data_IF_082254471544
#
_entry.id   IF_082254471544
#
_cell.length_a   1.000
_cell.length_b   1.000
_cell.length_c   1.000
_cell.angle_alpha   90.00
_cell.angle_beta   90.00
_cell.angle_gamma   90.00
#
_symmetry.space_group_name_H-M   'P 1'
#
loop_
_entity.id
_entity.type
_entity.pdbx_description
1 polymer ?
#
# COMPACT_ATOMS: atom_id res chain seq x y z
N UNK A 1 21.32 -22.68 7.58
CA UNK A 1 19.87 -22.40 7.30
C UNK A 1 19.00 -23.71 7.95
N UNK A 2 19.69 -24.66 8.68
CA UNK A 2 18.90 -25.41 9.63
C UNK A 2 17.20 -25.11 10.04
N UNK A 3 18.19 -24.39 11.05
CA UNK A 3 17.26 -24.15 11.97
C UNK A 3 16.40 -22.77 11.92
N UNK A 4 16.39 -22.32 10.75
CA UNK A 4 15.56 -20.96 10.02
C UNK A 4 14.25 -21.65 9.16
N UNK A 5 14.88 -23.19 8.83
CA UNK A 5 14.05 -24.10 7.80
C UNK A 5 13.28 -24.89 8.52
N UNK A 6 13.64 -25.23 9.92
CA UNK A 6 12.88 -25.98 11.20
C UNK A 6 11.93 -24.57 11.55
N UNK A 7 11.92 -23.63 12.26
CA UNK A 7 10.61 -23.00 12.12
C UNK A 7 10.23 -22.35 10.93
N UNK A 8 10.42 -22.47 10.04
CA UNK A 8 9.43 -21.98 8.87
C UNK A 8 8.33 -23.21 8.40
N UNK A 9 8.80 -24.32 8.78
CA UNK A 9 7.93 -25.76 8.93
C UNK A 9 6.87 -26.10 9.54
N UNK A 10 7.53 -25.79 11.46
CA UNK A 10 6.49 -25.31 12.17
C UNK A 10 5.55 -24.41 12.04
N UNK A 11 6.11 -23.12 11.27
CA UNK A 11 5.27 -22.02 10.62
C UNK A 11 3.96 -22.39 9.87
N UNK A 12 4.30 -22.98 8.94
CA UNK A 12 3.78 -23.68 7.97
C UNK A 12 2.32 -25.05 8.47
N UNK A 13 2.59 -25.51 9.31
CA UNK A 13 1.98 -26.65 10.52
C UNK A 13 0.95 -25.70 10.96
N UNK A 14 1.15 -24.82 11.56
CA UNK A 14 0.61 -23.83 12.61
C UNK A 14 -0.42 -23.18 12.09
N UNK A 15 0.01 -22.22 10.55
CA UNK A 15 -0.77 -22.20 9.75
C UNK A 15 -1.76 -23.13 9.11
N UNK A 16 -1.43 -24.26 9.14
CA UNK A 16 -2.68 -25.19 8.55
C UNK A 16 -3.38 -25.37 9.05
N UNK A 17 -3.31 -25.80 10.22
CA UNK A 17 -4.14 -25.69 11.43
C UNK A 17 -4.99 -24.58 11.73
N UNK A 18 -4.67 -23.71 11.94
CA UNK A 18 -5.59 -22.16 11.76
C UNK A 18 -6.18 -22.36 10.43
N UNK A 19 -5.78 -22.05 9.69
CA UNK A 19 -6.53 -22.15 8.27
C UNK A 19 -7.64 -23.48 8.24
N UNK A 20 -7.67 -24.89 8.47
CA UNK A 20 -8.70 -25.33 9.31
C UNK A 20 -9.75 -24.81 10.07
N UNK A 21 -9.33 -24.61 11.38
CA UNK A 21 -10.17 -23.67 12.47
C UNK A 21 -10.97 -22.62 11.87
N UNK A 22 -10.42 -21.62 10.96
CA UNK A 22 -11.28 -20.67 10.22
C UNK A 22 -12.50 -21.52 9.71
N UNK A 23 -11.76 -22.28 8.44
CA UNK A 23 -12.60 -22.56 7.73
C UNK A 23 -13.51 -23.67 8.35
N UNK A 24 -13.66 -24.16 9.48
CA UNK A 24 -14.52 -25.11 10.40
C UNK A 24 -15.29 -23.81 10.52
N UNK A 25 -15.06 -22.92 11.66
CA UNK A 25 -15.67 -21.78 12.09
C UNK A 25 -16.39 -20.85 10.84
N UNK A 26 -16.35 -20.88 9.48
CA UNK A 26 -16.82 -20.07 8.28
C UNK A 26 -18.21 -20.86 8.24
N UNK A 27 -18.04 -22.19 7.80
CA UNK A 27 -18.90 -23.45 7.50
C UNK A 27 -20.05 -23.31 8.30
N UNK A 28 -19.90 -23.60 9.68
CA UNK A 28 -21.03 -23.24 11.06
C UNK A 28 -21.34 -22.29 10.77
N UNK A 29 -20.89 -21.17 11.25
CA UNK A 29 -21.17 -19.53 11.48
C UNK A 29 -21.50 -18.68 10.41
N UNK A 30 -21.08 -18.60 9.40
CA UNK A 30 -21.86 -17.57 8.23
C UNK A 30 -22.21 -18.04 7.25
N UNK A 31 -21.50 -19.61 6.61
CA UNK A 31 -21.99 -19.94 5.27
C UNK A 31 -23.61 -20.79 5.10
N UNK A 32 -23.61 -21.42 6.74
CA UNK A 32 -25.05 -21.96 7.08
C UNK A 32 -26.01 -21.32 6.96
N UNK A 33 -25.80 -19.56 7.37
CA UNK A 33 -26.73 -18.60 7.44
C UNK A 33 -26.33 -17.85 6.14
N UNK A 34 -25.66 -18.03 5.33
CA UNK A 34 -25.40 -17.27 3.91
C UNK A 34 -26.67 -18.02 2.78
N UNK A 35 -27.54 -16.46 2.11
CA UNK A 35 -28.56 -16.75 1.35
C UNK A 35 -27.70 -17.23 -0.29
N UNK A 36 -26.88 -17.41 -0.19
CA UNK A 36 -25.86 -17.79 -1.80
C UNK A 36 -25.14 -18.83 -1.19
N UNK A 37 -25.55 -19.78 0.16
CA UNK A 37 -25.14 -21.02 0.53
C UNK A 37 -24.52 -22.33 -0.79
N UNK A 38 -25.45 -22.22 -1.72
CA UNK A 38 -25.44 -23.16 -2.68
C UNK A 38 -24.66 -23.01 -3.76
N UNK A 39 -24.19 -21.51 -3.95
CA UNK A 39 -23.23 -21.02 -4.81
C UNK A 39 -21.97 -21.19 -3.87
N UNK A 40 -21.56 -21.10 -2.67
CA UNK A 40 -20.63 -20.86 -2.01
C UNK A 40 -19.01 -21.64 -2.74
N UNK A 41 -19.47 -22.72 -3.13
CA UNK A 41 -17.96 -23.46 -3.48
C UNK A 41 -17.63 -22.96 -4.75
N UNK A 42 -19.09 -22.22 -5.51
CA UNK A 42 -18.25 -21.38 -6.81
C UNK A 42 -17.75 -20.49 -6.99
N UNK A 43 -17.94 -19.49 -5.55
CA UNK A 43 -17.48 -18.51 -5.40
C UNK A 43 -16.39 -18.18 -4.17
N UNK A 44 -15.97 -19.16 -4.07
CA UNK A 44 -14.62 -19.36 -3.61
C UNK A 44 -14.76 -18.59 -2.28
N UNK A 45 -15.91 -17.84 -1.15
CA UNK A 45 -15.56 -17.18 -1.02
C UNK A 45 -15.26 -17.19 0.94
N UNK A 46 -15.58 -18.36 0.99
CA UNK A 46 -14.57 -18.90 2.49
C UNK A 46 -12.91 -19.26 2.82
N UNK A 47 -12.89 -19.70 1.16
CA UNK A 47 -11.05 -19.43 1.07
C UNK A 47 -10.32 -18.45 0.79
N UNK A 48 -11.41 -16.97 0.40
CA UNK A 48 -11.14 -15.84 -0.30
C UNK A 48 -10.53 -15.21 1.53
N UNK A 49 -11.55 -15.36 2.13
CA UNK A 49 -11.46 -14.82 3.54
C UNK A 49 -10.88 -15.26 4.40
N UNK A 50 -10.59 -16.50 4.18
CA UNK A 50 -9.60 -17.05 5.60
C UNK A 50 -8.29 -16.76 4.94
N UNK A 51 -7.70 -16.35 3.49
CA UNK A 51 -6.63 -16.24 3.37
C UNK A 51 -6.33 -14.58 3.50
N UNK A 52 -7.33 -13.89 3.55
CA UNK A 52 -7.54 -12.27 3.72
C UNK A 52 -7.09 -12.15 4.96
N UNK A 53 -7.52 -13.28 6.51
CA UNK A 53 -8.05 -12.71 7.53
C UNK A 53 -6.67 -13.38 8.37
N UNK A 54 -6.08 -14.44 7.39
CA UNK A 54 -4.07 -14.67 7.79
C UNK A 54 -3.61 -14.19 7.78
N UNK A 55 -3.73 -13.34 6.46
CA UNK A 55 -2.73 -12.68 5.98
C UNK A 55 -2.34 -11.27 6.52
N UNK A 56 -3.20 -10.84 7.44
CA UNK A 56 -3.64 -9.67 8.20
C UNK A 56 -3.13 -10.17 9.55
N UNK A 57 -3.28 -11.26 10.01
CA UNK A 57 -3.16 -11.86 11.21
C UNK A 57 -1.30 -11.58 11.36
N UNK A 58 -1.03 -12.40 10.04
CA UNK A 58 0.52 -12.28 10.24
C UNK A 58 1.03 -11.17 10.22
N UNK A 59 0.66 -10.25 9.19
CA UNK A 59 1.50 -8.98 8.62
C UNK A 59 1.09 -8.12 10.30
N UNK A 60 0.04 -8.22 10.96
CA UNK A 60 -0.09 -7.86 12.46
C UNK A 60 0.74 -8.06 13.47
N UNK A 61 1.12 -9.45 13.54
CA UNK A 61 2.38 -10.10 14.28
C UNK A 61 3.20 -9.81 14.07
N UNK A 62 3.75 -9.82 12.65
CA UNK A 62 4.78 -8.90 12.63
C UNK A 62 4.91 -7.41 13.09
N UNK A 63 4.20 -6.55 12.48
CA UNK A 63 4.20 -5.45 13.08
C UNK A 63 4.61 -5.12 14.41
N UNK A 64 3.75 -5.69 15.22
CA UNK A 64 3.60 -5.90 16.80
C UNK A 64 5.10 -5.96 17.36
N UNK A 65 5.60 -7.25 16.78
CA UNK A 65 6.85 -7.76 17.29
C UNK A 65 7.91 -6.53 16.79
N UNK A 66 7.83 -6.12 15.92
CA UNK A 66 8.94 -5.06 15.14
C UNK A 66 8.92 -3.84 16.53
N UNK A 67 7.48 -3.61 16.83
CA UNK A 67 7.34 -1.98 17.16
C UNK A 67 7.57 -2.81 18.76
N UNK A 68 7.48 -3.84 19.48
CA UNK A 68 7.94 -4.08 21.19
C UNK A 68 9.47 -4.36 21.20
N UNK A 69 10.27 -4.63 19.65
CA UNK A 69 11.84 -3.87 19.59
C UNK A 69 12.58 -2.74 19.59
N UNK A 70 11.43 -1.53 19.42
CA UNK A 70 12.21 -0.55 19.45
C UNK A 70 11.55 0.24 17.97
N UNK A 71 11.47 -0.41 17.30
CA UNK A 71 11.37 0.24 15.55
C UNK A 71 10.50 1.00 15.38
N UNK A 72 10.93 2.41 14.81
CA UNK A 72 9.89 3.41 14.60
C UNK A 72 8.83 2.68 13.20
N UNK A 73 7.61 3.42 13.71
CA UNK A 73 6.41 3.07 12.69
C UNK A 73 7.23 3.64 11.46
N UNK A 74 7.80 4.74 10.72
CA UNK A 74 8.50 5.06 9.89
C UNK A 74 9.33 3.63 9.19
N UNK A 75 10.09 3.42 10.12
CA UNK A 75 11.19 1.92 9.74
C UNK A 75 9.96 0.88 9.20
N UNK A 76 9.58 1.00 10.02
CA UNK A 76 8.01 -0.77 10.07
C UNK A 76 7.65 -0.47 8.40
N UNK A 77 7.16 0.68 8.28
CA UNK A 77 6.61 0.74 7.18
C UNK A 77 7.25 1.13 5.68
N UNK A 78 8.91 1.21 5.49
CA UNK A 78 9.87 1.44 5.13
C UNK A 78 10.19 -0.70 4.53
N UNK A 79 10.30 -1.72 5.61
CA UNK A 79 10.47 -2.83 5.69
C UNK A 79 9.30 -3.45 4.47
N UNK A 80 8.24 -3.03 5.05
CA UNK A 80 6.73 -3.64 4.84
C UNK A 80 7.14 -3.60 3.01
N UNK A 81 7.04 -1.89 2.62
CA UNK A 81 7.29 -1.67 1.36
C UNK A 81 8.01 -2.31 0.56
N UNK A 82 9.49 -2.41 1.27
CA UNK A 82 10.52 -3.27 0.18
C UNK A 82 10.35 -4.79 0.20
N UNK A 83 9.83 -5.25 1.37
CA UNK A 83 9.22 -6.84 1.33
C UNK A 83 8.47 -6.78 0.10
N UNK A 84 7.61 -5.69 -0.39
CA UNK A 84 6.36 -5.89 -1.14
C UNK A 84 6.64 -5.84 -2.17
N UNK A 85 7.79 -5.13 -2.89
CA UNK A 85 8.73 -4.15 -4.00
C UNK A 85 9.31 -5.66 -4.39
N UNK A 86 9.79 -6.47 -3.16
CA UNK A 86 10.66 -7.75 -3.82
C UNK A 86 9.52 -8.55 -4.28
N UNK A 87 8.63 -8.67 -3.58
CA UNK A 87 7.26 -9.76 -4.42
C UNK A 87 7.36 -9.62 -5.52
N UNK A 88 7.17 -8.10 -5.91
CA UNK A 88 6.47 -7.95 -7.31
C UNK A 88 7.88 -7.64 -8.29
N UNK A 89 9.10 -7.21 -7.71
CA UNK A 89 10.43 -7.90 -8.51
C UNK A 89 10.47 -9.45 -8.74
N UNK A 90 10.41 -10.48 -8.26
CA UNK A 90 10.31 -11.66 -8.61
C UNK A 90 9.30 -11.83 -9.90
N UNK A 91 8.29 -11.56 -9.64
CA UNK A 91 7.14 -11.19 -10.67
C UNK A 91 7.13 -10.77 -12.01
N UNK A 92 8.64 -10.33 -12.05
CA UNK A 92 8.44 -9.64 -13.35
C UNK A 92 8.49 -8.44 -13.28
N UNK A 93 7.79 -7.69 -12.52
CA UNK A 93 7.81 -6.31 -11.65
C UNK A 93 8.46 -5.21 -12.18
N UNK A 94 8.60 -4.48 -13.12
CA UNK A 94 9.47 -3.23 -12.75
C UNK A 94 8.84 -1.98 -12.68
N UNK A 95 8.94 -1.39 -11.57
CA UNK A 95 8.08 -0.12 -11.28
C UNK A 95 9.58 1.26 -12.40
N UNK A 96 9.29 1.29 -13.01
CA UNK A 96 10.06 2.73 -13.51
C UNK A 96 9.56 3.65 -13.48
N UNK A 97 9.85 4.87 -13.27
CA UNK A 97 9.60 6.12 -13.49
C UNK A 97 9.09 6.28 -15.08
N UNK A 98 7.61 7.23 -14.53
CA UNK A 98 7.17 7.62 -15.66
C UNK A 98 5.95 8.59 -15.53
N UNK A 99 5.79 9.64 -16.15
CA UNK A 99 5.17 10.62 -16.34
C UNK A 99 3.70 10.26 -16.82
N UNK A 100 2.61 9.94 -16.20
CA UNK A 100 0.91 9.78 -16.54
C UNK A 100 0.31 11.04 -15.96
N UNK A 101 -0.30 10.91 -17.36
CA UNK A 101 -1.84 12.38 -17.00
C UNK A 101 -3.04 11.37 -16.45
N UNK A 102 -3.67 11.67 -15.47
CA UNK A 102 -4.99 11.51 -14.28
C UNK A 102 -6.01 12.52 -14.42
N UNK A 103 -7.19 12.06 -14.93
CA UNK A 103 -8.54 12.53 -13.95
C UNK A 103 -8.23 12.55 -12.83
N UNK A 104 -8.68 14.10 -12.16
CA UNK A 104 -8.63 13.90 -10.53
C UNK A 104 -9.97 13.00 -10.15
N UNK A 105 -9.99 12.05 -9.30
CA UNK A 105 -11.15 11.61 -9.16
C UNK A 105 -11.55 12.41 -7.94
N UNK A 106 -13.63 12.17 -7.93
CA UNK A 106 -14.38 12.84 -6.86
C UNK A 106 -14.01 13.14 -5.31
N UNK A 107 -13.28 12.06 -4.99
CA UNK A 107 -12.97 11.52 -3.60
C UNK A 107 -11.70 12.45 -3.33
N UNK A 108 -10.56 13.13 -3.83
CA UNK A 108 -10.09 13.64 -3.73
C UNK A 108 -10.71 15.62 -3.25
N UNK A 109 -11.28 15.74 -2.47
CA UNK A 109 -12.03 17.19 -1.88
C UNK A 109 -11.78 18.29 -2.51
N UNK A 110 -9.83 18.32 -2.46
CA UNK A 110 -9.46 19.64 -2.14
C UNK A 110 -8.94 19.74 -4.17
N UNK A 111 -9.46 19.16 -4.86
CA UNK A 111 -8.88 19.46 -6.07
C UNK A 111 -10.51 19.25 -7.02
N UNK A 112 -10.07 20.46 -8.20
CA UNK A 112 -11.77 19.91 -9.06
C UNK A 112 -11.57 18.97 -10.08
N UNK A 113 -12.97 18.08 -10.14
CA UNK A 113 -12.74 16.91 -10.53
C UNK A 113 -12.65 16.99 -12.12
N UNK A 114 -12.90 18.68 -12.73
CA UNK A 114 -12.83 18.92 -14.11
C UNK A 114 -11.29 18.91 -14.70
N UNK A 115 -10.07 18.79 -13.81
CA UNK A 115 -9.11 19.15 -14.01
C UNK A 115 -8.30 17.54 -13.89
N UNK A 116 -7.18 17.51 -14.65
CA UNK A 116 -6.08 16.58 -15.19
C UNK A 116 -4.90 16.67 -14.60
N UNK A 117 -3.97 16.15 -14.22
CA UNK A 117 -2.83 16.25 -13.33
C UNK A 117 -1.77 14.87 -13.76
N UNK A 118 -1.08 15.85 -14.49
CA UNK A 118 0.57 15.11 -14.89
C UNK A 118 1.41 14.94 -13.56
N UNK A 119 1.76 13.75 -13.78
CA UNK A 119 2.07 13.32 -12.33
C UNK A 119 3.16 12.18 -13.04
N UNK A 120 4.48 12.52 -12.40
CA UNK A 120 5.95 11.76 -12.54
C UNK A 120 5.33 10.56 -11.19
N UNK A 121 5.45 9.06 -11.58
CA UNK A 121 4.86 8.08 -10.91
C UNK A 121 6.55 7.41 -10.31
N UNK A 122 6.66 6.58 -9.73
CA UNK A 122 7.68 6.04 -9.18
C UNK A 122 9.02 7.13 -8.87
N UNK A 123 9.46 7.96 -8.55
CA UNK A 123 9.86 8.58 -8.53
C UNK A 123 11.66 7.94 -7.79
N UNK A 124 12.57 8.74 -8.58
CA UNK A 124 13.92 8.18 -8.43
C UNK A 124 14.47 8.82 -7.11
N UNK A 125 14.51 10.10 -7.48
CA UNK A 125 14.83 11.44 -6.48
C UNK A 125 13.49 12.11 -6.48
N UNK A 126 13.75 13.02 -5.53
CA UNK A 126 12.61 14.60 -5.40
C UNK A 126 13.74 14.96 -4.50
N UNK A 127 13.29 16.64 -4.97
CA UNK A 127 13.56 17.84 -4.43
C UNK A 127 13.16 18.53 -3.67
N UNK A 128 13.85 19.22 -2.44
CA UNK A 128 13.04 20.39 -1.72
C UNK A 128 12.02 21.29 -2.75
N UNK A 129 10.96 21.78 -2.14
CA UNK A 129 10.27 22.36 -2.95
C UNK A 129 9.21 21.51 -3.79
N UNK A 130 9.66 20.31 -4.07
CA UNK A 130 8.56 19.72 -5.25
C UNK A 130 7.66 19.30 -4.34
N UNK A 131 6.19 19.50 -5.13
CA UNK A 131 4.85 19.06 -4.76
C UNK A 131 5.33 17.21 -5.13
N UNK A 132 4.39 17.24 -3.77
CA UNK A 132 4.26 15.30 -4.11
C UNK A 132 3.06 15.10 -3.55
N UNK A 133 2.37 13.97 -3.94
CA UNK A 133 1.23 13.26 -3.93
C UNK A 133 1.37 11.80 -2.78
N UNK A 134 0.82 12.50 -1.49
CA UNK A 134 0.95 11.07 -0.29
C UNK A 134 -0.81 10.63 -0.34
N UNK A 135 -0.70 9.75 -0.09
CA UNK A 135 -2.20 8.92 0.83
C UNK A 135 -2.85 9.60 1.56
N UNK A 136 -4.37 9.76 1.89
CA UNK A 136 -4.52 10.36 3.05
C UNK A 136 -4.81 9.31 3.81
N UNK A 137 -4.91 9.76 5.37
CA UNK A 137 -5.15 8.84 6.44
C UNK A 137 -5.60 8.04 7.18
N UNK A 138 -6.66 7.92 5.83
CA UNK A 138 -7.65 6.75 6.12
C UNK A 138 -7.13 5.18 5.55
N UNK A 139 -6.03 5.28 4.85
CA UNK A 139 -5.93 3.80 4.39
C UNK A 139 -4.89 3.40 5.50
N UNK A 140 -4.91 2.17 6.26
CA UNK A 140 -4.57 1.73 7.52
C UNK A 140 -3.05 0.69 6.54
N UNK A 141 -3.50 0.99 5.37
CA UNK A 141 -2.02 -0.14 4.74
C UNK A 141 -1.44 1.09 3.90
N UNK A 142 -0.14 1.11 4.23
CA UNK A 142 0.74 1.54 3.52
C UNK A 142 1.46 1.12 2.07
N UNK A 143 0.71 -0.14 1.93
CA UNK A 143 0.89 -1.17 0.61
C UNK A 143 0.49 -0.44 -0.37
N UNK A 144 -0.06 0.07 -0.64
CA UNK A 144 -0.34 0.72 -2.26
C UNK A 144 0.03 1.32 -3.14
N UNK A 145 0.99 2.14 -2.70
CA UNK A 145 2.16 2.66 -3.66
C UNK A 145 1.30 3.71 -4.60
N UNK A 146 1.73 3.37 -5.73
CA UNK A 146 1.90 3.96 -7.37
C UNK A 146 0.29 3.26 -7.41
N UNK A 147 -0.32 1.89 -7.52
CA UNK A 147 -1.57 1.01 -7.57
C UNK A 147 -2.61 1.71 -6.94
N UNK A 148 -2.55 2.34 -5.69
CA UNK A 148 -3.31 3.60 -4.84
C UNK A 148 -3.91 4.51 -5.31
N UNK A 149 -3.21 5.07 -6.56
CA UNK A 149 -2.98 6.12 -6.85
C UNK A 149 -4.25 5.77 -8.78
N UNK A 150 -3.95 4.53 -9.10
CA UNK A 150 -4.44 4.18 -10.13
C UNK A 150 -5.83 3.51 -10.36
N UNK A 151 -5.66 3.14 -8.67
CA UNK A 151 -7.17 2.16 -8.04
C UNK A 151 -8.22 3.43 -7.67
N UNK A 152 -7.49 5.09 -7.71
CA UNK A 152 -8.68 5.91 -7.74
C UNK A 152 -9.13 6.48 -6.10
N UNK A 153 -7.89 5.88 -5.40
CA UNK A 153 -7.31 6.24 -3.63
C UNK A 153 -7.24 7.75 -3.65
N UNK A 154 -8.00 8.02 -2.70
CA UNK A 154 -7.61 9.55 -1.90
C UNK A 154 -6.27 10.15 -1.46
N UNK A 155 -5.96 11.09 -1.95
CA UNK A 155 -4.14 11.59 -1.70
C UNK A 155 -4.68 13.39 -1.49
N UNK A 156 -4.32 14.14 -0.83
CA UNK A 156 -3.41 15.09 -0.51
C UNK A 156 -1.93 15.60 -1.51
N UNK A 157 -1.89 16.65 -1.78
CA UNK A 157 -0.82 17.19 -2.09
C UNK A 157 0.09 18.19 -1.18
N UNK A 158 1.40 17.89 -0.51
CA UNK A 158 2.27 18.93 0.06
C UNK A 158 3.48 18.84 -0.76
N UNK A 159 4.42 19.72 -0.11
CA UNK A 159 5.68 20.48 -0.44
C UNK A 159 6.75 19.38 0.38
N UNK A 160 7.97 19.32 -0.58
CA UNK A 160 9.17 18.92 0.49
C UNK A 160 9.60 19.69 1.43
N UNK A 161 9.87 19.19 2.16
CA UNK A 161 10.55 20.25 3.04
C UNK A 161 12.13 19.72 2.96
N UNK A 162 12.41 18.16 3.15
CA UNK A 162 14.02 17.82 3.05
C UNK A 162 13.47 16.33 2.35
N UNK A 163 14.39 15.72 1.68
CA UNK A 163 14.77 14.41 1.42
C UNK A 163 16.05 14.31 1.58
N UNK A 164 16.40 12.49 2.50
CA UNK A 164 17.30 12.48 3.17
C UNK A 164 17.58 10.60 3.10
N UNK A 165 18.33 9.76 3.38
CA UNK A 165 18.74 8.62 3.55
C UNK A 165 19.21 8.35 4.71
N UNK A 166 18.86 7.36 5.57
CA UNK A 166 19.00 6.96 6.69
C UNK A 166 18.49 5.34 6.22
N UNK A 167 19.15 4.28 7.39
CA UNK A 167 19.10 3.29 7.53
C UNK A 167 18.49 2.67 6.33
N UNK A 168 19.62 2.62 5.30
CA UNK A 168 19.14 2.00 3.78
C UNK A 168 17.95 2.29 2.99
N UNK A 169 17.25 3.18 3.51
CA UNK A 169 15.87 3.48 3.04
C UNK A 169 16.53 5.40 2.64
N UNK A 170 15.40 5.88 1.48
CA UNK A 170 15.23 7.13 1.28
C UNK A 170 13.94 7.62 2.09
N UNK A 171 14.09 9.08 2.53
CA UNK A 171 12.96 9.55 3.32
C UNK A 171 12.97 10.69 2.67
N UNK A 172 11.38 11.44 2.66
CA UNK A 172 10.66 12.63 2.58
C UNK A 172 10.06 13.16 3.46
N UNK A 173 10.42 14.34 4.41
CA UNK A 173 10.31 15.00 4.96
C UNK A 173 9.09 15.96 4.30
N UNK A 174 8.05 16.29 4.71
CA UNK A 174 6.67 17.59 4.67
C UNK A 174 6.11 18.22 5.31
N UNK A 175 5.69 19.12 5.03
CA UNK A 175 4.94 20.11 5.99
C UNK A 175 4.37 19.42 7.26
N UNK A 176 4.98 20.33 8.56
CA UNK A 176 4.29 19.82 9.72
C UNK A 176 5.66 18.59 10.34
N UNK A 177 7.04 18.54 9.66
CA UNK A 177 7.53 17.60 10.38
C UNK A 177 7.47 16.38 10.03
N UNK A 178 6.52 15.87 9.44
CA UNK A 178 5.83 14.09 9.39
C UNK A 178 7.35 13.87 7.86
N UNK A 179 7.11 12.35 8.00
CA UNK A 179 8.23 11.96 7.75
C UNK A 179 7.47 10.61 6.96
N UNK A 180 7.51 10.40 5.43
CA UNK A 180 7.39 9.25 4.52
C UNK A 180 8.41 8.34 4.03
N UNK A 181 8.31 7.14 3.98
CA UNK A 181 9.24 6.41 3.14
C UNK A 181 9.34 6.96 1.57
N UNK A 182 10.16 7.30 0.75
CA UNK A 182 10.21 7.59 -1.10
C UNK A 182 9.33 6.23 -1.15
N UNK A 183 8.88 5.28 -0.93
CA UNK A 183 8.47 4.11 -1.83
C UNK A 183 6.69 4.39 -1.07
N UNK A 184 6.20 5.26 -0.59
CA UNK A 184 5.05 5.09 -0.56
C UNK A 184 4.55 6.42 -0.91
N UNK A 185 5.25 7.37 -1.64
CA UNK A 185 5.12 8.27 -2.23
C UNK A 185 3.95 8.19 -3.92
N UNK A 186 3.24 8.60 -3.47
CA UNK A 186 1.93 8.08 -4.73
C UNK A 186 2.85 8.89 -5.80
N UNK A 187 3.24 9.66 -6.41
CA UNK A 187 3.78 10.91 -7.37
C UNK A 187 4.27 11.99 -7.03
N UNK A 188 5.04 12.84 -8.18
CA UNK A 188 5.45 14.05 -7.83
C UNK A 188 4.70 14.62 -9.42
N UNK A 189 3.89 15.89 -8.38
CA UNK A 189 2.52 16.91 -9.00
C UNK A 189 3.50 17.55 -10.16
N UNK A 190 4.26 17.47 -11.49
CA UNK A 190 4.51 18.30 -12.50
C UNK A 190 3.27 19.52 -12.34
N UNK A 191 2.05 19.53 -13.01
CA UNK A 191 1.15 20.35 -13.51
C UNK A 191 0.00 19.99 -13.70
N UNK A 192 -0.86 20.82 -12.86
CA UNK A 192 -2.25 20.93 -13.12
C UNK A 192 -2.93 21.35 -14.17
N UNK A 193 -3.78 20.75 -15.21
CA UNK A 193 -4.13 21.18 -16.58
C UNK A 193 -5.60 21.48 -16.27
N UNK A 194 -6.38 22.79 -15.95
CA UNK A 194 -7.84 22.70 -16.19
C UNK A 194 -8.29 22.22 -17.44
N UNK A 195 -9.50 21.49 -17.66
CA UNK A 195 -9.96 21.28 -18.62
C UNK A 195 -10.72 22.50 -19.45
N UNK A 196 -11.28 23.27 -18.71
CA UNK A 196 -11.51 24.39 -19.42
C UNK A 196 -10.70 26.04 -19.77
N UNK A 197 -9.52 25.76 -19.50
CA UNK A 197 -8.77 27.08 -19.80
C UNK A 197 -7.66 26.14 -21.78
N UNK A 198 -8.58 27.06 -22.42
CA UNK A 198 -7.51 26.68 -23.92
C UNK A 198 -6.02 27.03 -23.75
N UNK A 199 -5.16 26.11 -24.40
CA UNK A 199 -3.78 26.30 -24.49
C UNK A 199 -3.59 27.84 -25.01
N UNK A 200 -2.74 28.70 -23.99
CA UNK A 200 -2.55 29.78 -25.10
C UNK A 200 -2.61 30.80 -24.03
N UNK A 201 -1.81 31.83 -22.95
CA UNK A 201 -1.65 33.17 -23.14
C UNK A 201 -0.24 33.21 -22.57
#
# INVERSE_FOLDING_TARGET
MGKLQEQLDKFQDNVGAAYQEIMDTLEYKYCWKCPMRSTSTNSHCREIHSMKVLQEALDQGIREKLGETGVSSVLLESLILRTTQKRFKKQGGSAREKTIIMDVSPQNLDLDPKTQLMVKINPRKIREGERIMIPCESIESSVLGVCALMMGFPFRVTVVERFFHKNNFWYVEVENEKIFPLESILGVLIKVIRKDQPEGS
#
